data_IF_033515264438
#
_entry.id   IF_033515264438
#
_cell.length_a   1.000
_cell.length_b   1.000
_cell.length_c   1.000
_cell.angle_alpha   90.00
_cell.angle_beta   90.00
_cell.angle_gamma   90.00
#
_symmetry.space_group_name_H-M   'P 1'
#
loop_
_entity.id
_entity.type
_entity.pdbx_description
1 polymer ?
#
# COMPACT_ATOMS: atom_id res chain seq x y z
N UNK A 1 53.36 -47.88 31.12
CA UNK A 1 52.63 -47.06 29.73
C UNK A 1 51.79 -46.65 29.58
N UNK A 2 50.57 -46.62 29.81
CA UNK A 2 49.60 -45.93 29.96
C UNK A 2 49.46 -44.35 30.63
N UNK A 3 50.05 -44.27 31.90
CA UNK A 3 50.37 -43.12 32.40
C UNK A 3 50.72 -41.90 32.18
N UNK A 4 51.77 -41.96 30.80
CA UNK A 4 52.67 -41.42 30.17
C UNK A 4 51.81 -41.12 29.15
N UNK A 5 50.46 -41.49 28.33
CA UNK A 5 49.96 -41.19 27.13
C UNK A 5 48.95 -40.53 27.68
N UNK A 6 48.48 -40.71 29.38
CA UNK A 6 47.43 -40.24 30.06
C UNK A 6 47.96 -38.68 29.95
N UNK A 7 49.13 -37.88 30.42
CA UNK A 7 50.00 -36.99 30.70
C UNK A 7 49.67 -35.79 29.39
N UNK A 8 50.07 -36.58 27.71
CA UNK A 8 50.09 -35.51 26.36
C UNK A 8 47.73 -35.69 25.92
N UNK A 9 47.41 -36.54 26.38
CA UNK A 9 46.44 -36.54 25.81
C UNK A 9 45.24 -35.14 26.68
N UNK A 10 45.12 -35.50 27.81
CA UNK A 10 44.40 -34.26 28.43
C UNK A 10 44.59 -33.14 28.13
N UNK A 11 46.45 -32.60 27.63
CA UNK A 11 46.33 -30.82 27.64
C UNK A 11 46.47 -30.86 26.19
N UNK A 12 46.03 -31.68 25.37
CA UNK A 12 45.73 -31.53 23.59
C UNK A 12 44.20 -31.58 23.58
N UNK A 13 43.67 -32.63 24.52
CA UNK A 13 41.90 -32.40 24.51
C UNK A 13 41.45 -30.74 25.10
N UNK A 14 42.37 -30.41 26.11
CA UNK A 14 42.24 -29.07 26.38
C UNK A 14 42.17 -27.94 25.20
N UNK A 15 43.27 -28.24 24.77
CA UNK A 15 43.74 -27.04 23.73
C UNK A 15 42.29 -26.93 22.45
N UNK A 16 42.09 -28.40 22.05
CA UNK A 16 40.73 -28.60 21.22
C UNK A 16 39.64 -27.99 21.53
N UNK A 17 39.46 -28.13 22.72
CA UNK A 17 38.10 -27.65 23.45
C UNK A 17 37.86 -26.03 23.77
N UNK A 18 39.70 -25.71 23.80
CA UNK A 18 39.28 -24.08 23.86
C UNK A 18 39.37 -23.35 22.41
N UNK A 19 39.96 -24.20 21.41
CA UNK A 19 39.45 -23.87 19.80
C UNK A 19 38.65 -23.56 19.35
N UNK A 20 37.87 -25.10 19.54
CA UNK A 20 36.63 -25.13 19.78
C UNK A 20 35.47 -24.10 19.93
N UNK A 21 35.71 -23.30 21.35
CA UNK A 21 35.08 -22.52 22.22
C UNK A 21 35.49 -21.01 21.33
N UNK A 22 37.02 -20.45 20.55
CA UNK A 22 36.68 -19.95 19.62
C UNK A 22 36.23 -19.55 18.53
N UNK A 23 35.90 -20.93 18.38
CA UNK A 23 35.39 -21.26 16.81
C UNK A 23 33.75 -20.97 16.79
N UNK A 24 32.94 -20.90 17.86
CA UNK A 24 32.02 -21.06 18.07
C UNK A 24 31.43 -19.57 18.47
N UNK A 25 32.91 -18.60 19.06
CA UNK A 25 32.59 -17.41 19.41
C UNK A 25 32.50 -16.83 17.94
N UNK A 26 33.15 -17.02 17.08
CA UNK A 26 33.15 -16.56 15.56
C UNK A 26 31.69 -16.50 14.52
N UNK A 27 31.00 -17.29 14.73
CA UNK A 27 30.27 -17.45 14.26
C UNK A 27 28.28 -17.22 14.77
N UNK A 28 28.75 -16.64 16.39
CA UNK A 28 27.66 -15.58 16.62
C UNK A 28 28.15 -14.15 16.58
N UNK A 29 28.16 -13.42 15.55
CA UNK A 29 28.26 -12.35 15.36
C UNK A 29 26.42 -12.06 15.93
N UNK A 30 26.52 -11.31 16.76
CA UNK A 30 25.00 -11.17 17.35
C UNK A 30 24.12 -10.09 16.58
N UNK A 31 23.33 -10.33 15.13
CA UNK A 31 22.34 -9.28 14.81
C UNK A 31 22.92 -7.75 14.94
N UNK A 32 23.59 -7.30 14.41
CA UNK A 32 23.65 -5.34 14.76
C UNK A 32 22.54 -4.92 14.78
N UNK A 33 22.53 -4.74 16.19
CA UNK A 33 21.12 -3.87 16.74
C UNK A 33 20.98 -2.80 15.74
N UNK A 34 21.15 -2.12 14.86
CA UNK A 34 20.92 -0.86 14.15
C UNK A 34 20.12 -0.24 15.24
N UNK A 35 20.62 1.05 15.52
CA UNK A 35 20.31 1.96 16.50
C UNK A 35 19.41 2.98 15.93
N UNK A 36 18.08 2.87 16.73
CA UNK A 36 16.61 3.91 16.10
C UNK A 36 17.62 5.23 15.72
N UNK A 37 18.28 5.38 15.89
CA UNK A 37 18.90 7.09 15.74
C UNK A 37 19.42 6.90 14.39
N UNK A 38 19.88 5.73 13.86
CA UNK A 38 20.69 5.65 12.62
C UNK A 38 19.52 4.93 11.67
N UNK A 39 18.36 5.08 11.71
CA UNK A 39 17.02 4.94 10.83
C UNK A 39 16.76 5.99 10.21
N UNK A 40 16.70 6.02 8.35
CA UNK A 40 16.52 7.67 7.36
C UNK A 40 14.81 7.06 8.19
N UNK A 41 14.50 8.48 8.88
CA UNK A 41 13.22 8.94 8.89
C UNK A 41 12.49 9.35 7.24
N UNK A 42 11.26 8.81 7.10
CA UNK A 42 10.26 9.03 5.35
C UNK A 42 9.13 9.21 6.36
N UNK A 43 8.41 10.19 5.39
CA UNK A 43 7.17 10.19 5.79
C UNK A 43 6.63 9.99 4.52
N UNK A 44 4.90 9.32 4.45
CA UNK A 44 4.32 9.10 3.45
C UNK A 44 2.51 9.39 3.64
N UNK A 45 1.61 9.55 2.56
CA UNK A 45 0.73 9.95 3.06
C UNK A 45 -0.26 8.72 3.06
N UNK A 46 -0.25 7.65 2.90
CA UNK A 46 -1.47 6.88 3.09
C UNK A 46 -0.59 5.40 3.52
N UNK A 47 -1.57 4.39 4.44
CA UNK A 47 -0.95 3.35 4.55
C UNK A 47 -0.31 2.15 3.90
N UNK A 48 -0.78 2.24 2.83
CA UNK A 48 -0.24 1.42 1.94
C UNK A 48 1.04 1.44 1.24
N UNK A 49 1.54 3.01 1.10
CA UNK A 49 2.64 3.48 0.99
C UNK A 49 3.60 2.93 2.08
N UNK A 50 3.13 2.71 3.25
CA UNK A 50 4.25 2.07 4.23
C UNK A 50 5.05 0.83 4.03
N UNK A 51 3.81 0.17 3.31
CA UNK A 51 4.52 -1.38 3.23
C UNK A 51 5.51 -1.23 2.01
N UNK A 52 5.22 -0.20 0.94
CA UNK A 52 6.00 0.11 0.06
C UNK A 52 7.34 -0.13 0.67
N UNK A 53 7.69 1.15 1.18
CA UNK A 53 9.05 1.62 1.91
C UNK A 53 9.61 0.69 2.37
N UNK A 54 8.36 0.23 4.10
CA UNK A 54 9.25 -0.89 4.79
C UNK A 54 9.56 -2.19 3.85
N UNK A 55 9.10 -2.49 2.77
CA UNK A 55 9.64 -3.35 1.88
C UNK A 55 10.86 -3.26 1.24
N UNK A 56 11.24 -1.93 1.20
CA UNK A 56 12.05 -1.72 0.61
C UNK A 56 13.58 -1.75 1.37
N UNK A 57 13.23 -0.86 2.89
CA UNK A 57 13.99 -0.40 3.42
C UNK A 57 14.37 -1.10 4.91
N UNK A 58 13.22 -1.78 4.92
CA UNK A 58 13.29 -2.94 6.31
C UNK A 58 14.07 -1.92 7.61
N UNK A 59 14.86 -2.85 8.26
CA UNK A 59 15.15 -2.28 8.79
C UNK A 59 15.98 -0.47 8.80
N UNK A 60 16.08 -0.13 7.94
CA UNK A 60 16.87 0.90 7.66
C UNK A 60 16.15 2.73 7.86
N UNK A 61 14.76 2.06 7.67
CA UNK A 61 13.93 3.06 7.22
C UNK A 61 13.18 3.67 8.50
N UNK A 62 12.42 4.44 9.00
CA UNK A 62 11.54 4.48 10.14
C UNK A 62 10.18 5.23 8.92
N UNK A 63 9.16 5.10 8.95
CA UNK A 63 8.08 5.60 8.23
C UNK A 63 6.66 6.51 9.00
N UNK A 64 6.58 7.68 8.99
CA UNK A 64 5.34 8.47 9.56
C UNK A 64 4.55 8.35 8.52
N UNK A 65 3.72 7.80 9.04
CA UNK A 65 2.47 8.13 8.04
C UNK A 65 1.07 8.58 8.38
N UNK A 66 1.23 9.40 7.31
CA UNK A 66 0.20 11.01 7.57
C UNK A 66 -1.54 10.89 7.94
N UNK A 67 -1.51 9.37 6.94
CA UNK A 67 -3.47 9.25 7.72
C UNK A 67 -3.23 7.96 7.91
N UNK A 68 -4.00 7.50 9.02
CA UNK A 68 -3.51 6.18 9.65
C UNK A 68 -4.36 5.36 9.58
N UNK A 69 -4.02 3.91 9.59
CA UNK A 69 -5.35 3.08 9.38
C UNK A 69 -6.51 3.65 9.95
N UNK A 70 -7.53 3.20 9.26
CA UNK A 70 -8.85 3.38 9.34
C UNK A 70 -9.53 5.05 9.43
N UNK A 71 -8.53 6.00 8.79
CA UNK A 71 -8.75 7.08 8.63
C UNK A 71 -9.16 7.43 7.22
N UNK A 72 -9.83 7.99 7.04
CA UNK A 72 -10.26 8.87 5.72
C UNK A 72 -9.27 9.82 5.06
N UNK A 73 -8.45 9.41 3.97
CA UNK A 73 -7.89 10.76 3.27
C UNK A 73 -8.85 11.83 2.98
N UNK A 74 -10.37 11.84 2.35
CA UNK A 74 -10.68 12.83 2.40
C UNK A 74 -11.00 13.74 2.88
N UNK A 75 -11.24 13.38 4.42
CA UNK A 75 -11.96 13.81 5.50
C UNK A 75 -10.82 14.26 6.96
N UNK A 76 -9.91 13.51 6.62
CA UNK A 76 -8.84 13.19 7.67
C UNK A 76 -7.85 14.56 8.08
N UNK A 77 -8.09 14.96 9.31
CA UNK A 77 -7.17 16.15 10.37
C UNK A 77 -5.91 15.84 10.18
N UNK A 78 -4.63 16.56 10.14
CA UNK A 78 -3.40 16.07 10.85
C UNK A 78 -3.27 16.57 12.12
N UNK A 79 -2.71 15.26 12.79
CA UNK A 79 -2.26 15.99 14.51
C UNK A 79 -0.91 16.29 14.35
N UNK A 80 -0.73 17.14 15.47
CA UNK A 80 0.14 18.50 15.83
C UNK A 80 1.57 17.13 15.79
N UNK A 81 1.31 16.53 16.60
CA UNK A 81 2.56 15.17 16.85
C UNK A 81 3.18 14.47 15.73
N UNK A 82 2.47 14.27 14.97
CA UNK A 82 3.01 13.87 13.04
C UNK A 82 3.49 14.65 12.92
N UNK A 83 3.14 16.39 12.72
CA UNK A 83 4.03 17.24 12.18
C UNK A 83 5.16 17.43 12.54
N UNK A 84 5.44 16.83 13.96
CA UNK A 84 6.86 17.06 14.58
C UNK A 84 7.64 15.70 13.90
N UNK A 85 7.08 14.82 13.91
CA UNK A 85 7.50 13.45 13.07
C UNK A 85 8.21 13.87 11.94
N UNK A 86 7.30 14.79 11.34
CA UNK A 86 7.36 14.95 9.76
C UNK A 86 8.58 15.79 9.41
N UNK A 87 8.91 16.79 10.76
CA UNK A 87 9.84 17.78 10.19
C UNK A 87 11.03 17.58 10.41
N UNK A 88 11.48 16.04 10.78
CA UNK A 88 13.39 15.52 10.91
C UNK A 88 12.82 14.26 9.14
N UNK A 89 11.97 14.63 8.86
CA UNK A 89 12.39 13.66 7.78
C UNK A 89 12.44 14.40 5.89
N UNK A 90 13.90 13.41 5.69
CA UNK A 90 14.48 14.36 4.72
C UNK A 90 13.52 14.02 3.08
N UNK A 91 12.64 13.00 3.41
CA UNK A 91 11.84 12.90 2.53
C UNK A 91 10.09 12.59 2.50
N UNK A 92 9.43 12.61 1.62
CA UNK A 92 7.84 12.80 2.08
C UNK A 92 7.69 12.03 0.83
N UNK A 93 6.83 11.13 0.48
CA UNK A 93 6.54 9.56 -0.38
C UNK A 93 4.93 10.31 -0.66
N UNK A 94 4.44 11.28 -1.60
CA UNK A 94 3.07 11.26 -2.15
C UNK A 94 3.07 10.43 -2.77
N UNK A 95 1.32 9.83 -2.66
CA UNK A 95 0.74 9.70 -3.92
C UNK A 95 1.10 10.05 -5.43
N UNK A 96 0.98 11.33 -5.24
CA UNK A 96 0.98 12.33 -6.70
C UNK A 96 -0.15 12.16 -7.76
N UNK A 97 -1.24 11.45 -7.27
CA UNK A 97 -2.23 11.28 -8.50
C UNK A 97 -3.21 12.00 -7.95
N UNK A 98 -3.26 13.68 -7.30
CA UNK A 98 -4.34 14.57 -6.80
C UNK A 98 -5.32 14.22 -5.71
N UNK A 99 -4.70 13.25 -4.84
CA UNK A 99 -5.70 13.00 -3.23
C UNK A 99 -5.54 13.78 -2.30
N UNK A 100 -7.00 13.42 -2.33
CA UNK A 100 -7.25 15.28 -1.69
C UNK A 100 -6.33 15.65 -0.49
N UNK A 101 -6.57 14.89 0.29
CA UNK A 101 -5.62 14.77 1.81
C UNK A 101 -4.24 15.96 1.23
N UNK A 102 -3.71 15.53 0.02
CA UNK A 102 -2.35 16.04 -0.30
C UNK A 102 -3.03 17.08 -0.62
N UNK A 103 -3.52 17.65 -1.49
CA UNK A 103 -3.86 18.79 -2.41
C UNK A 103 -4.47 19.90 -1.07
N UNK A 104 -4.44 19.44 -0.02
CA UNK A 104 -5.18 20.31 1.10
C UNK A 104 -3.97 20.76 1.98
N UNK A 105 -3.14 19.68 2.72
CA UNK A 105 -1.81 19.73 3.34
C UNK A 105 -0.78 19.96 3.24
N UNK A 106 -0.44 19.90 1.61
CA UNK A 106 1.16 19.82 1.55
C UNK A 106 2.03 21.20 1.27
N UNK A 107 1.17 22.44 1.38
CA UNK A 107 1.68 23.37 1.62
C UNK A 107 2.06 23.22 3.07
N UNK A 108 1.24 23.10 4.24
CA UNK A 108 1.42 22.71 5.59
C UNK A 108 2.75 21.97 6.17
N UNK A 109 2.57 20.83 4.95
CA UNK A 109 3.62 20.00 5.30
C UNK A 109 4.91 20.65 4.92
N UNK A 110 4.87 21.09 3.86
CA UNK A 110 6.49 21.46 3.53
C UNK A 110 6.87 23.13 3.73
N UNK A 111 5.64 23.53 5.26
CA UNK A 111 5.79 24.86 6.41
C UNK A 111 6.89 24.36 7.41
N UNK A 112 7.13 23.15 7.82
CA UNK A 112 7.25 22.37 8.76
C UNK A 112 8.84 22.34 8.50
N UNK A 113 9.38 21.20 7.05
CA UNK A 113 10.66 21.05 7.09
C UNK A 113 10.46 21.53 5.37
N UNK A 114 11.25 22.62 5.65
CA UNK A 114 11.24 23.60 3.63
C UNK A 114 12.27 23.03 3.14
N UNK A 115 13.32 21.92 3.44
CA UNK A 115 14.47 21.16 3.01
C UNK A 115 13.67 19.71 2.43
N UNK A 116 12.82 19.40 2.92
CA UNK A 116 12.05 18.02 2.18
C UNK A 116 11.88 18.00 1.58
N UNK A 117 12.21 16.67 0.88
CA UNK A 117 11.99 16.25 -0.90
C UNK A 117 10.70 15.88 -0.95
N UNK A 118 9.76 16.17 -1.47
CA UNK A 118 8.62 15.92 -2.18
C UNK A 118 8.90 14.92 -3.39
N UNK A 119 8.58 13.49 -3.14
CA UNK A 119 8.39 12.59 -4.15
C UNK A 119 6.84 11.60 -4.48
N UNK A 120 6.59 12.22 -5.87
CA UNK A 120 5.81 11.97 -6.79
C UNK A 120 5.77 10.30 -6.88
N UNK A 121 5.23 9.61 -6.18
CA UNK A 121 5.26 7.70 -6.10
C UNK A 121 4.42 7.40 -7.51
N UNK A 122 3.48 8.61 -7.93
CA UNK A 122 2.71 7.74 -9.29
C UNK A 122 3.52 8.31 -10.80
N UNK A 123 4.77 8.86 -10.79
CA UNK A 123 5.32 9.10 -11.60
C UNK A 123 5.09 8.43 -12.78
N UNK A 124 4.68 8.42 -14.03
CA UNK A 124 5.17 7.84 -15.29
C UNK A 124 3.85 6.69 -15.34
N UNK A 125 2.53 6.55 -14.17
CA UNK A 125 1.80 5.99 -14.60
C UNK A 125 0.67 6.36 -15.62
N UNK A 126 0.20 5.52 -15.76
CA UNK A 126 -1.05 5.93 -16.94
C UNK A 126 -2.40 5.70 -16.41
N UNK A 127 -2.64 7.21 -16.07
CA UNK A 127 -4.06 8.24 -15.10
C UNK A 127 -5.33 7.69 -16.05
N UNK A 128 -5.94 6.95 -15.09
CA UNK A 128 -7.55 6.95 -15.39
C UNK A 128 -8.42 8.40 -15.19
N UNK A 129 -9.82 8.77 -15.76
CA UNK A 129 -10.11 9.93 -15.26
C UNK A 129 -10.64 9.63 -13.86
N UNK A 130 -11.13 10.47 -13.40
CA UNK A 130 -11.53 10.65 -12.16
C UNK A 130 -13.09 10.50 -11.75
N UNK A 131 -13.75 9.39 -11.64
CA UNK A 131 -14.91 8.91 -11.42
C UNK A 131 -16.19 9.94 -10.78
N UNK A 132 -15.27 10.68 -9.45
CA UNK A 132 -16.28 11.60 -9.10
C UNK A 132 -15.92 13.28 -9.22
N UNK A 133 -15.75 13.45 -10.78
CA UNK A 133 -15.52 14.59 -11.50
C UNK A 133 -16.13 14.29 -13.15
N UNK A 134 -17.06 13.27 -13.08
CA UNK A 134 -17.49 12.56 -14.42
C UNK A 134 -18.47 13.24 -15.04
N UNK A 135 -18.88 14.27 -14.96
CA UNK A 135 -20.59 14.71 -15.37
C UNK A 135 -20.06 14.89 -17.02
N UNK A 136 -18.58 15.07 -17.76
CA UNK A 136 -18.93 15.72 -19.42
C UNK A 136 -17.83 13.99 -19.57
N UNK A 137 -18.71 13.24 -20.48
CA UNK A 137 -18.46 11.96 -21.17
C UNK A 137 -17.34 11.48 -22.78
N UNK A 138 -16.21 12.57 -22.65
CA UNK A 138 -15.41 12.94 -23.85
C UNK A 138 -14.40 14.08 -23.19
N UNK A 139 -12.46 13.36 -22.53
CA UNK A 139 -11.79 13.82 -21.79
C UNK A 139 -10.81 13.19 -21.99
N UNK A 140 -9.53 13.61 -22.52
CA UNK A 140 -7.78 12.79 -22.33
C UNK A 140 -7.88 13.34 -20.92
N UNK A 141 -7.24 12.97 -19.83
CA UNK A 141 -6.57 13.14 -18.88
C UNK A 141 -5.25 13.99 -18.82
N UNK A 142 -5.80 15.88 -18.58
CA UNK A 142 -4.81 16.08 -19.22
C UNK A 142 -3.75 16.98 -17.97
N UNK A 143 -4.37 16.58 -16.80
CA UNK A 143 -3.71 16.97 -15.35
C UNK A 143 -3.53 15.98 -14.42
N UNK A 144 -2.81 15.78 -13.53
CA UNK A 144 -2.49 14.94 -12.64
C UNK A 144 -3.56 14.91 -11.48
N UNK A 145 -4.76 16.17 -11.40
CA UNK A 145 -5.36 16.58 -10.68
C UNK A 145 -6.94 16.16 -11.09
N UNK A 146 -6.67 15.67 -12.28
CA UNK A 146 -8.34 14.96 -12.75
C UNK A 146 -8.22 13.79 -12.77
N UNK A 147 -7.25 13.18 -12.44
CA UNK A 147 -7.14 11.72 -12.21
C UNK A 147 -7.83 11.44 -11.10
N UNK A 148 -8.38 9.87 -11.20
CA UNK A 148 -8.86 9.27 -10.33
C UNK A 148 -7.06 8.71 -8.86
N UNK A 149 -7.64 9.08 -7.90
CA UNK A 149 -6.11 9.25 -7.04
C UNK A 149 -5.86 7.93 -6.59
N UNK A 150 -6.36 6.61 -7.02
CA UNK A 150 -6.31 5.68 -6.16
C UNK A 150 -5.26 4.79 -6.99
N UNK A 151 -4.38 5.57 -7.37
CA UNK A 151 -3.67 4.34 -8.43
C UNK A 151 -2.80 2.88 -7.63
N UNK A 152 -2.79 3.19 -5.98
CA UNK A 152 -2.16 1.92 -5.87
C UNK A 152 -3.27 0.43 -5.39
N UNK A 153 -4.82 0.92 -5.98
CA UNK A 153 -5.24 -0.59 -6.18
C UNK A 153 -5.01 -1.05 -6.90
N UNK A 154 -3.90 -0.80 -8.23
CA UNK A 154 -3.44 -1.82 -8.92
C UNK A 154 -1.77 -2.33 -8.64
N UNK A 155 -1.55 -3.43 -8.39
CA UNK A 155 -0.49 -4.23 -8.21
C UNK A 155 0.33 -4.08 -9.58
N UNK A 156 0.09 -3.56 -10.36
CA UNK A 156 1.31 -3.27 -11.57
C UNK A 156 1.56 -1.80 -11.60
N UNK A 157 0.72 -0.94 -10.93
CA UNK A 157 0.70 0.24 -10.26
C UNK A 157 2.12 0.35 -9.82
N UNK A 158 1.73 -0.18 -8.62
CA UNK A 158 2.39 -0.42 -7.08
C UNK A 158 3.97 -0.75 -7.35
N UNK A 159 3.88 -1.56 -8.55
CA UNK A 159 5.66 -1.89 -9.10
C UNK A 159 6.54 -0.57 -9.70
N UNK A 160 5.80 0.05 -10.13
CA UNK A 160 6.22 1.68 -10.38
C UNK A 160 6.05 2.54 -9.51
N UNK A 161 5.51 2.71 -8.41
CA UNK A 161 5.74 3.06 -7.34
C UNK A 161 6.58 2.91 -6.48
N UNK A 162 6.92 1.56 -6.17
CA UNK A 162 8.12 1.10 -5.51
C UNK A 162 9.47 1.18 -6.53
N UNK A 163 9.93 1.05 -7.61
CA UNK A 163 10.67 1.85 -8.21
C UNK A 163 10.89 3.01 -8.41
N UNK A 164 10.14 4.12 -8.10
CA UNK A 164 10.16 5.76 -8.03
C UNK A 164 10.74 5.86 -6.14
N UNK A 165 9.88 4.44 -5.19
CA UNK A 165 10.15 5.05 -3.74
C UNK A 165 11.87 4.95 -3.70
N UNK A 166 12.19 3.41 -4.47
CA UNK A 166 13.67 3.19 -4.53
C UNK A 166 14.40 4.08 -4.87
N UNK A 167 14.27 4.83 -5.98
CA UNK A 167 15.26 5.98 -6.65
C UNK A 167 15.33 6.64 -5.69
N UNK A 168 14.76 6.97 -4.62
CA UNK A 168 14.68 8.16 -3.55
C UNK A 168 15.40 8.00 -2.56
N UNK A 169 15.29 6.55 -2.46
CA UNK A 169 15.69 5.95 -1.05
C UNK A 169 17.14 5.62 -1.29
N UNK A 170 17.51 5.45 -2.22
CA UNK A 170 19.02 5.07 -2.51
C UNK A 170 19.63 6.64 -2.94
N UNK A 171 19.31 7.33 -3.21
CA UNK A 171 19.70 9.33 -3.14
C UNK A 171 20.26 9.69 -1.54
N UNK A 172 18.90 10.02 -0.86
CA UNK A 172 19.25 9.76 0.56
C UNK A 172 19.73 8.93 1.22
N UNK A 173 19.92 7.34 1.20
CA UNK A 173 20.75 6.52 1.98
C UNK A 173 21.78 6.02 1.07
N UNK A 174 23.14 6.42 0.17
CA UNK A 174 23.48 5.74 -0.83
C UNK A 174 24.43 4.14 -0.30
N UNK A 175 24.50 4.61 0.99
CA UNK A 175 25.76 3.45 1.77
C UNK A 175 24.46 2.21 1.62
N UNK A 176 23.48 1.94 1.90
CA UNK A 176 22.81 0.74 1.91
C UNK A 176 21.93 0.61 0.54
N UNK A 177 22.43 0.89 -0.75
CA UNK A 177 21.58 0.85 -1.52
C UNK A 177 21.63 -0.47 -2.74
N UNK A 178 22.94 -1.52 -2.05
CA UNK A 178 22.71 -2.85 -2.44
C UNK A 178 21.73 -3.64 -1.66
N UNK A 179 21.16 -2.88 -0.40
CA UNK A 179 20.56 -3.56 0.61
C UNK A 179 18.71 -3.54 -0.03
N UNK A 180 18.64 -2.21 -0.43
CA UNK A 180 17.63 -1.66 -0.91
C UNK A 180 17.33 -2.47 -2.29
N UNK A 181 18.65 -2.38 -3.41
CA UNK A 181 18.14 -3.18 -4.32
C UNK A 181 17.48 -4.35 -4.22
N UNK A 182 18.25 -5.18 -3.41
CA UNK A 182 17.76 -6.61 -3.02
C UNK A 182 15.96 -6.82 -2.71
N UNK A 183 15.81 -5.98 -2.09
CA UNK A 183 14.67 -5.58 -1.38
C UNK A 183 13.53 -6.00 -2.32
N UNK A 184 13.97 -4.33 -3.14
CA UNK A 184 12.59 -4.00 -3.93
C UNK A 184 12.94 -5.27 -5.22
N UNK A 185 13.71 -5.41 -5.53
CA UNK A 185 13.66 -6.87 -6.94
C UNK A 185 12.97 -8.00 -5.64
N UNK A 186 13.15 -8.55 -4.98
CA UNK A 186 11.98 -9.39 -3.95
C UNK A 186 10.20 -8.87 -3.71
N UNK A 187 10.35 -8.16 -3.52
CA UNK A 187 8.97 -7.23 -3.61
C UNK A 187 8.53 -6.84 -5.05
N UNK A 188 9.36 -6.55 -6.27
CA UNK A 188 8.61 -6.61 -7.31
C UNK A 188 7.97 -8.14 -8.17
N UNK A 189 9.02 -9.06 -7.52
CA UNK A 189 8.36 -10.47 -7.45
C UNK A 189 7.00 -10.98 -6.95
N UNK A 190 7.21 -11.06 -5.79
CA UNK A 190 5.62 -10.62 -4.88
C UNK A 190 4.36 -10.06 -5.43
N UNK A 191 4.90 -9.33 -6.00
CA UNK A 191 4.08 -8.12 -7.01
C UNK A 191 3.42 -8.64 -8.30
N UNK A 192 4.31 -9.25 -8.97
CA UNK A 192 4.16 -10.00 -10.40
C UNK A 192 3.39 -11.22 -9.97
N UNK A 193 4.10 -11.89 -8.93
CA UNK A 193 3.13 -13.48 -8.35
C UNK A 193 2.02 -12.81 -8.37
N UNK A 194 1.27 -12.09 -7.33
CA UNK A 194 0.07 -11.64 -7.28
C UNK A 194 -0.95 -10.94 -7.95
N UNK A 195 -0.29 -10.29 -9.58
CA UNK A 195 -1.06 -9.68 -10.61
C UNK A 195 -1.05 -11.19 -11.48
N UNK A 196 -0.20 -11.77 -11.50
CA UNK A 196 -0.38 -13.78 -12.60
C UNK A 196 -1.50 -14.82 -11.27
N UNK A 197 -1.90 -14.29 -9.92
CA UNK A 197 -2.43 -14.92 -9.45
C UNK A 197 -4.14 -14.59 -9.49
N UNK A 198 -4.15 -12.67 -9.58
CA UNK A 198 -5.30 -12.07 -9.90
C UNK A 198 -5.78 -12.24 -11.05
N UNK A 199 -4.86 -12.31 -12.38
CA UNK A 199 -5.37 -12.45 -13.51
C UNK A 199 -5.78 -14.38 -13.60
N UNK A 200 -5.04 -14.88 -13.27
CA UNK A 200 -5.52 -16.57 -13.34
C UNK A 200 -6.84 -16.57 -12.88
N UNK A 201 -6.96 -16.52 -11.53
CA UNK A 201 -8.32 -16.57 -11.00
C UNK A 201 -9.68 -15.68 -11.43
N UNK A 202 -9.76 -14.52 -12.03
CA UNK A 202 -11.03 -13.74 -12.07
C UNK A 202 -10.95 -14.33 -13.77
N UNK A 203 -10.38 -14.75 -14.67
CA UNK A 203 -10.42 -14.73 -15.94
C UNK A 203 -11.51 -15.61 -16.53
N UNK A 204 -12.02 -16.31 -15.38
CA UNK A 204 -13.46 -17.04 -15.89
C UNK A 204 -14.41 -16.03 -15.45
N UNK A 205 -14.75 -15.67 -15.09
CA UNK A 205 -15.52 -14.75 -14.58
C UNK A 205 -16.79 -13.71 -16.10
N UNK A 206 -17.83 -14.26 -15.84
CA UNK A 206 -18.93 -13.71 -16.87
C UNK A 206 -19.26 -12.30 -16.23
N UNK A 207 -20.01 -11.84 -15.09
CA UNK A 207 -20.61 -10.99 -14.45
C UNK A 207 -19.12 -10.11 -14.11
N UNK A 208 -18.56 -8.68 -14.79
CA UNK A 208 -17.95 -7.96 -14.97
C UNK A 208 -17.96 -6.71 -14.21
N UNK A 209 -19.28 -6.39 -13.49
CA UNK A 209 -19.92 -5.35 -12.66
C UNK A 209 -20.24 -5.41 -11.73
N UNK A 210 -19.02 -4.45 -10.83
CA UNK A 210 -19.26 -4.11 -9.37
C UNK A 210 -19.88 -3.18 -8.91
N UNK A 211 -20.62 -3.63 -7.66
CA UNK A 211 -21.32 -2.11 -7.05
C UNK A 211 -20.46 -1.85 -6.16
N UNK A 212 -19.33 -0.79 -6.37
CA UNK A 212 -18.74 -0.23 -4.94
C UNK A 212 -19.19 1.10 -3.94
N UNK A 213 -19.62 1.04 -2.85
CA UNK A 213 -19.87 2.27 -2.04
C UNK A 213 -19.14 3.60 -2.56
N UNK A 214 -17.22 3.61 -2.25
CA UNK A 214 -16.39 4.61 -3.00
C UNK A 214 -15.86 4.02 -4.32
N UNK A 215 -15.83 4.60 -5.36
CA UNK A 215 -15.04 4.74 -6.37
C UNK A 215 -13.70 4.28 -6.27
N UNK A 216 -12.89 3.40 -5.50
CA UNK A 216 -11.92 3.89 -5.12
C UNK A 216 -10.83 2.28 -6.12
N UNK A 217 -11.94 1.91 -6.50
CA UNK A 217 -11.17 0.14 -7.72
C UNK A 217 -11.03 0.29 -8.81
N UNK A 218 -10.68 1.76 -9.44
CA UNK A 218 -11.03 1.98 -10.72
C UNK A 218 -9.78 1.97 -11.38
N UNK A 219 -8.35 1.19 -10.81
CA UNK A 219 -7.18 1.03 -11.53
C UNK A 219 -7.47 -0.49 -11.54
N UNK A 220 -7.91 -1.02 -10.61
CA UNK A 220 -7.99 -2.79 -9.90
C UNK A 220 -9.04 -3.14 -11.38
N UNK A 221 -10.48 -2.23 -11.58
CA UNK A 221 -11.25 -2.76 -12.55
C UNK A 221 -10.67 -2.52 -14.18
N UNK A 222 -9.32 -1.36 -13.85
CA UNK A 222 -8.57 -1.43 -15.25
C UNK A 222 -8.05 -2.42 -15.96
N UNK A 223 -7.13 -3.03 -14.71
CA UNK A 223 -6.25 -3.95 -14.83
C UNK A 223 -6.84 -5.49 -15.16
N UNK A 224 -8.19 -5.75 -14.69
CA UNK A 224 -8.37 -6.65 -14.71
C UNK A 224 -9.98 -6.72 -15.15
N UNK A 225 -10.07 -5.96 -16.36
CA UNK A 225 -11.39 -6.16 -17.09
C UNK A 225 -12.67 -6.37 -16.35
N UNK A 226 -13.11 -5.58 -15.24
CA UNK A 226 -14.12 -5.14 -14.59
C UNK A 226 -14.38 -3.85 -14.35
N UNK A 227 -15.82 -3.66 -14.59
CA UNK A 227 -16.53 -2.05 -14.51
C UNK A 227 -17.23 -2.05 -13.26
N UNK A 228 -16.96 -0.89 -12.23
CA UNK A 228 -17.43 -0.41 -11.03
C UNK A 228 -18.38 0.40 -11.24
N UNK A 229 -19.26 0.29 -10.58
CA UNK A 229 -20.61 1.19 -10.68
C UNK A 229 -20.37 1.76 -8.98
N UNK A 230 -20.26 3.16 -8.65
CA UNK A 230 -20.14 3.90 -7.59
C UNK A 230 -21.88 4.05 -7.06
N UNK A 231 -21.33 3.86 -5.46
CA UNK A 231 -23.07 4.24 -4.59
C UNK A 231 -22.85 6.32 -4.80
N UNK A 232 -21.90 5.97 -4.13
CA UNK A 232 -21.51 7.35 -3.72
C UNK A 232 -20.97 8.27 -4.56
N UNK A 233 -20.51 9.77 -4.46
CA UNK A 233 -19.38 10.38 -5.11
C UNK A 233 -18.71 11.31 -4.16
N UNK A 234 -17.24 11.54 -4.32
CA UNK A 234 -16.86 12.66 -3.48
C UNK A 234 -16.84 12.80 -1.95
N UNK A 235 -17.07 11.31 -1.57
CA UNK A 235 -17.51 11.63 0.00
C UNK A 235 -18.92 12.00 0.79
N UNK A 236 -19.46 12.05 -0.42
CA UNK A 236 -20.90 12.42 -0.31
C UNK A 236 -22.04 11.47 -0.03
N UNK A 237 -22.77 11.56 0.94
CA UNK A 237 -24.30 10.74 1.20
C UNK A 237 -24.88 10.94 -0.12
N UNK A 238 -25.46 9.51 -0.78
CA UNK A 238 -26.29 9.87 -2.17
C UNK A 238 -27.37 10.12 -1.91
N UNK A 239 -28.03 10.62 -2.88
CA UNK A 239 -29.50 11.16 -2.62
C UNK A 239 -30.49 10.31 -3.19
N UNK A 240 -32.32 9.98 -2.72
CA UNK A 240 -33.06 9.04 -2.82
C UNK A 240 -33.08 8.57 -4.58
N UNK A 241 -32.63 9.69 -4.97
CA UNK A 241 -32.87 9.76 -6.80
C UNK A 241 -32.01 8.58 -6.99
N UNK A 242 -30.24 8.96 -6.61
CA UNK A 242 -28.86 8.37 -6.88
C UNK A 242 -29.20 6.96 -6.53
N UNK A 243 -30.06 6.11 -5.46
CA UNK A 243 -29.97 4.95 -4.63
C UNK A 243 -30.85 4.71 -5.95
N UNK A 244 -31.52 5.27 -5.75
CA UNK A 244 -33.13 4.34 -7.09
C UNK A 244 -32.07 3.67 -8.42
N UNK A 245 -31.69 4.99 -8.61
CA UNK A 245 -30.68 4.42 -10.84
C UNK A 245 -29.92 3.13 -10.23
N UNK A 246 -29.01 3.47 -8.73
CA UNK A 246 -28.21 2.34 -8.58
C UNK A 246 -28.55 1.38 -8.33
N UNK A 247 -30.21 1.17 -7.72
CA UNK A 247 -30.35 -0.24 -7.70
C UNK A 247 -31.23 -0.43 -9.26
N UNK A 248 -31.68 0.11 -10.03
CA UNK A 248 -32.15 -0.43 -11.41
C UNK A 248 -31.07 -0.73 -11.67
N UNK A 249 -29.70 0.31 -11.83
CA UNK A 249 -28.57 -0.88 -12.48
C UNK A 249 -28.20 -1.50 -12.39
N UNK A 250 -28.03 -1.89 -10.65
CA UNK A 250 -27.77 -3.38 -10.33
C UNK A 250 -28.62 -4.25 -10.66
N UNK A 251 -30.06 -4.21 -10.48
CA UNK A 251 -30.38 -5.37 -11.62
C UNK A 251 -30.77 -5.39 -12.69
N UNK A 252 -30.80 -4.72 -13.60
CA UNK A 252 -30.07 -4.71 -14.90
C UNK A 252 -28.55 -5.77 -15.35
N UNK A 253 -28.14 -5.25 -14.47
CA UNK A 253 -26.66 -6.17 -14.51
C UNK A 253 -26.30 -7.23 -13.58
N UNK A 254 -27.42 -7.71 -13.12
CA UNK A 254 -27.61 -9.09 -12.06
C UNK A 254 -26.40 -8.93 -11.17
N UNK A 255 -26.05 -8.09 -10.61
CA UNK A 255 -25.18 -7.51 -9.49
C UNK A 255 -25.69 -7.95 -7.65
N UNK A 256 -25.31 -8.87 -7.69
CA UNK A 256 -25.18 -9.24 -5.90
C UNK A 256 -24.45 -9.07 -4.95
N UNK A 257 -23.52 -8.39 -5.15
CA UNK A 257 -22.52 -8.06 -4.15
C UNK A 257 -22.09 -6.38 -4.20
N UNK A 258 -21.93 -6.01 -3.37
CA UNK A 258 -21.77 -4.57 -2.88
C UNK A 258 -20.38 -4.55 -1.88
N UNK A 259 -19.64 -3.49 -2.45
CA UNK A 259 -18.15 -3.76 -1.74
C UNK A 259 -18.32 -2.30 -0.67
N UNK A 260 -17.55 -2.37 0.45
CA UNK A 260 -17.76 -1.12 1.00
C UNK A 260 -16.42 -1.06 1.94
N UNK A 261 -15.83 -0.21 2.23
CA UNK A 261 -14.66 -0.03 2.92
C UNK A 261 -14.80 0.70 4.11
N UNK A 262 -13.84 -0.01 4.73
CA UNK A 262 -14.41 0.14 6.60
C UNK A 262 -14.33 1.83 7.01
N UNK A 263 -14.23 2.79 5.74
CA UNK A 263 -14.04 4.04 6.75
C UNK A 263 -15.43 4.85 6.14
N UNK A 264 -16.46 3.73 5.84
CA UNK A 264 -17.81 4.63 5.71
C UNK A 264 -18.73 3.62 5.82
N UNK A 265 -20.32 4.65 6.32
CA UNK A 265 -21.21 3.94 6.75
C UNK A 265 -21.77 2.97 5.97
N UNK A 266 -21.72 1.93 6.03
CA UNK A 266 -22.51 0.92 5.85
C UNK A 266 -24.05 1.10 5.14
N UNK A 267 -24.95 1.97 6.00
CA UNK A 267 -26.15 1.82 6.54
C UNK A 267 -27.02 2.08 5.03
N UNK A 268 -26.62 3.05 3.64
CA UNK A 268 -26.96 3.01 2.61
C UNK A 268 -26.73 1.79 1.52
N UNK A 269 -25.20 0.73 1.85
CA UNK A 269 -25.48 0.16 1.26
C UNK A 269 -25.55 -1.57 1.73
N UNK A 270 -26.23 -1.23 3.37
CA UNK A 270 -26.87 -2.32 3.78
C UNK A 270 -28.79 -2.36 3.50
N UNK A 271 -28.86 -0.67 3.14
CA UNK A 271 -29.91 -0.74 2.39
C UNK A 271 -30.44 -1.29 0.48
N UNK A 272 -30.21 -0.85 -0.30
CA UNK A 272 -29.69 -1.38 -1.45
C UNK A 272 -29.09 -3.12 -1.50
N UNK A 273 -28.67 -3.20 -0.61
CA UNK A 273 -28.75 -4.27 -0.59
C UNK A 273 -30.10 -5.51 -0.18
N UNK A 274 -30.58 -5.07 0.81
CA UNK A 274 -31.73 -5.69 0.80
C UNK A 274 -32.62 -5.54 -0.25
N UNK A 275 -32.57 -4.21 -0.78
CA UNK A 275 -33.68 -4.16 -1.96
C UNK A 275 -32.99 -5.14 -3.39
N UNK A 276 -31.46 -5.87 -3.34
CA UNK A 276 -31.45 -6.38 -4.32
C UNK A 276 -31.12 -8.18 -4.02
N UNK A 277 -31.68 -8.13 -2.81
CA UNK A 277 -31.31 -9.37 -2.08
C UNK A 277 -29.58 -9.64 -2.14
N UNK A 278 -28.62 -8.86 -2.34
CA UNK A 278 -27.53 -8.66 -2.48
C UNK A 278 -26.76 -8.81 -0.87
N UNK A 279 -25.27 -9.23 -0.96
CA UNK A 279 -24.28 -9.57 0.15
C UNK A 279 -23.42 -8.15 0.21
N UNK A 280 -23.49 -7.75 1.24
CA UNK A 280 -22.63 -6.36 1.28
C UNK A 280 -20.71 -7.20 1.96
N UNK A 281 -19.95 -6.67 1.39
CA UNK A 281 -18.66 -7.50 1.49
C UNK A 281 -17.55 -6.21 1.83
N UNK A 282 -16.55 -6.53 2.89
CA UNK A 282 -15.40 -5.71 3.18
C UNK A 282 -13.99 -5.80 2.34
N UNK A 283 -14.35 -4.61 1.57
CA UNK A 283 -12.81 -4.57 0.58
C UNK A 283 -11.54 -3.36 1.21
N UNK A 284 -10.68 -3.29 1.85
CA UNK A 284 -10.45 -1.81 2.30
C UNK A 284 -8.97 -1.44 1.00
N UNK A 285 -9.08 -0.29 0.41
CA UNK A 285 -7.93 0.27 -0.11
C UNK A 285 -6.82 0.94 0.57
N UNK A 286 -7.51 0.97 1.46
CA UNK A 286 -5.81 1.61 2.71
C UNK A 286 -5.87 0.65 3.52
N UNK A 287 -5.93 -0.47 3.59
CA UNK A 287 -5.55 -1.69 4.73
C UNK A 287 -4.00 -1.48 4.85
N UNK A 288 -3.56 -2.03 5.99
CA UNK A 288 -1.66 -2.17 6.04
C UNK A 288 -1.73 -3.57 5.56
N UNK A 289 -0.43 -4.32 5.31
CA UNK A 289 -0.35 -5.53 4.72
C UNK A 289 -0.57 -6.00 3.31
N UNK A 290 -0.92 -4.66 2.48
CA UNK A 290 -0.90 -4.87 0.37
C UNK A 290 -1.04 -5.78 0.08
N UNK A 291 -0.24 -6.82 -0.10
CA UNK A 291 -0.10 -8.21 -0.84
C UNK A 291 -1.09 -9.18 -0.03
N UNK A 292 -1.10 -8.60 1.52
CA UNK A 292 -2.86 -10.07 2.42
C UNK A 292 -4.18 -9.45 1.85
N UNK A 293 -3.80 -7.81 1.93
CA UNK A 293 -5.22 -7.25 1.64
C UNK A 293 -5.72 -7.42 0.25
N UNK A 294 -4.78 -7.54 -0.48
CA UNK A 294 -5.01 -7.69 -2.40
C UNK A 294 -5.37 -9.09 -2.51
N UNK A 295 -4.88 -10.36 -1.22
CA UNK A 295 -5.60 -11.40 -1.88
C UNK A 295 -6.86 -11.66 -1.23
N UNK A 296 -7.33 -10.75 -0.04
CA UNK A 296 -8.52 -10.72 0.55
C UNK A 296 -9.36 -9.79 -0.52
N UNK A 297 -8.94 -9.16 -1.12
CA UNK A 297 -9.78 -8.31 -2.38
C UNK A 297 -10.29 -9.34 -3.41
N UNK A 298 -9.23 -10.21 -3.74
CA UNK A 298 -9.27 -11.10 -4.88
C UNK A 298 -10.59 -12.17 -4.49
N UNK A 299 -10.16 -12.74 -3.24
CA UNK A 299 -11.56 -13.54 -2.84
C UNK A 299 -12.58 -12.90 -2.72
N UNK A 300 -12.90 -11.69 -2.53
CA UNK A 300 -14.20 -11.05 -2.81
C UNK A 300 -14.61 -10.64 -3.99
N UNK A 301 -13.83 -10.63 -5.01
CA UNK A 301 -14.31 -10.35 -6.21
C UNK A 301 -14.55 -11.43 -7.37
N UNK A 302 -13.92 -13.02 -5.99
CA UNK A 302 -14.32 -14.22 -6.84
C UNK A 302 -15.60 -14.49 -6.56
N UNK A 303 -16.44 -13.91 -5.59
CA UNK A 303 -17.66 -13.40 -5.41
C UNK A 303 -18.86 -13.12 -6.00
N UNK A 304 -17.95 -12.05 -6.68
CA UNK A 304 -18.91 -11.13 -7.67
C UNK A 304 -19.50 -12.38 -8.92
#
# INVERSE_FOLDING_TARGET
MVEKRLKIIVPVLIILIIASVFIFSSIYSSPDTVNEEDRLIVAASIMPQKEFIERIGKEKVHVVIMVPSGADPHTYEIEPRTLQEVSQSPLYFEVGSGLEFELNYMDKIKSVNPDMKVVNSSKGLDFIPNPEHFDDAHGHVHAENEADPHVWTSPRNVKVMVENIYQELIKADPENKEFYQKNKEEYILELEELDGKIIQEISGKENRKILVYHPSWGYFTRDYGFEQIAIEKGGKEPTPQSIANVIEQARKNNIRIIFVSPQFSRKNADFIAGELDAEVVLIDPLAPNYLENMLIVLEAFKKS
#
